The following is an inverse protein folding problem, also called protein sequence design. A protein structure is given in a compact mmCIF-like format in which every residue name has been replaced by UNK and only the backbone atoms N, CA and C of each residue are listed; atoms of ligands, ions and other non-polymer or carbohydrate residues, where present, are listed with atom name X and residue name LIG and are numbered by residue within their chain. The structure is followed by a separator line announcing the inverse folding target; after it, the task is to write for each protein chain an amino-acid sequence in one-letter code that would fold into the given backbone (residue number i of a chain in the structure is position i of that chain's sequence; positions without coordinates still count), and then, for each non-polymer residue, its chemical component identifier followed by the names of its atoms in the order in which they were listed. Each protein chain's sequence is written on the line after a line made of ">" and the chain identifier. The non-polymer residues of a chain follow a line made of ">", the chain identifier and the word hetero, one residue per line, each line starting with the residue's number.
data_IF_807923257234
#
_entry.id   IF_807923257234
#
_cell.length_a   1.000
_cell.length_b   1.000
_cell.length_c   1.000
_cell.angle_alpha   90.00
_cell.angle_beta   90.00
_cell.angle_gamma   90.00
#
_symmetry.space_group_name_H-M   'P 1'
#
loop_
_entity.id
_entity.type
_entity.pdbx_description
1 polymer ?
#
# COMPACT_ATOMS: atom_id res chain seq x y z
N UNK A 1 -0.20 8.18 -4.10
CA UNK A 1 0.40 6.99 -3.04
C UNK A 1 -0.17 7.15 -1.61
N UNK A 2 -0.87 6.01 -1.18
CA UNK A 2 -2.17 6.30 0.33
C UNK A 2 -0.79 5.76 1.75
N UNK A 3 0.26 5.95 1.69
CA UNK A 3 1.19 5.65 2.41
C UNK A 3 1.49 6.25 3.54
N UNK A 4 0.91 7.66 3.74
CA UNK A 4 0.83 8.25 4.95
C UNK A 4 -0.56 7.69 5.46
N UNK A 5 -1.69 7.49 4.85
CA UNK A 5 -2.63 6.91 5.84
C UNK A 5 -2.70 5.42 5.83
N UNK A 6 -2.26 4.77 5.06
CA UNK A 6 -1.55 3.23 5.71
C UNK A 6 -0.71 3.02 6.46
N UNK A 7 0.17 4.12 7.11
CA UNK A 7 1.20 4.33 7.92
C UNK A 7 0.28 4.55 9.52
N UNK A 8 -0.49 5.48 9.70
CA UNK A 8 -1.15 5.74 10.17
C UNK A 8 -2.43 4.57 10.56
N UNK A 9 -2.49 4.19 10.02
CA UNK A 9 -3.66 3.06 10.52
C UNK A 9 -3.18 1.63 11.26
N UNK A 10 -1.88 1.68 10.45
CA UNK A 10 -1.13 0.33 10.73
C UNK A 10 0.28 0.56 11.82
N UNK A 11 0.05 1.98 12.29
CA UNK A 11 1.11 2.71 13.13
C UNK A 11 2.37 2.42 12.93
N UNK A 12 2.63 2.43 11.55
CA UNK A 12 4.32 2.48 10.71
C UNK A 12 4.64 3.85 10.84
N UNK A 13 5.77 3.84 10.08
CA UNK A 13 6.54 5.10 9.56
C UNK A 13 5.93 4.82 8.26
N UNK A 14 5.57 6.12 7.51
CA UNK A 14 5.28 6.10 6.16
C UNK A 14 6.43 5.71 4.93
N UNK A 15 7.58 6.04 5.37
CA UNK A 15 8.63 5.23 5.04
C UNK A 15 8.87 3.93 5.03
N UNK A 16 8.82 3.26 5.97
CA UNK A 16 8.30 1.73 5.94
C UNK A 16 7.13 1.67 4.60
N UNK A 17 6.05 2.19 4.95
CA UNK A 17 4.67 1.82 4.09
C UNK A 17 5.52 2.00 2.42
N UNK A 18 6.36 3.35 2.16
CA UNK A 18 6.65 3.12 0.60
C UNK A 18 7.67 2.20 0.25
N UNK A 19 8.40 2.05 1.07
CA UNK A 19 9.46 1.30 0.66
C UNK A 19 9.01 -0.58 0.62
N UNK A 20 8.07 -1.20 1.55
CA UNK A 20 7.32 -1.80 1.19
C UNK A 20 6.52 -2.03 -0.04
N UNK A 21 6.11 -0.76 -0.31
CA UNK A 21 5.12 -0.93 -2.18
C UNK A 21 6.16 -0.55 -2.88
N UNK A 22 7.08 0.04 -2.69
CA UNK A 22 7.97 -0.10 -4.00
C UNK A 22 8.92 -1.65 -4.58
N UNK A 23 8.65 -2.25 -2.96
CA UNK A 23 9.73 -3.49 -3.08
C UNK A 23 8.82 -4.15 -4.27
N UNK A 24 7.24 -4.43 -3.42
CA UNK A 24 6.18 -4.84 -4.05
C UNK A 24 5.70 -4.32 -6.25
N UNK A 25 6.13 -3.10 -6.13
CA UNK A 25 5.90 -2.86 -7.61
C UNK A 25 7.05 -3.43 -8.55
N UNK A 26 8.33 -3.67 -7.74
CA UNK A 26 9.52 -3.79 -8.31
C UNK A 26 9.73 -5.06 -8.45
N UNK A 27 8.23 -6.39 -7.98
CA UNK A 27 8.38 -7.63 -8.20
C UNK A 27 8.35 -8.30 -7.58
N UNK A 28 9.55 -7.65 -6.36
CA UNK A 28 9.29 -8.77 -5.09
C UNK A 28 8.37 -9.30 -4.38
N UNK A 29 8.59 -10.86 -3.71
CA UNK A 29 7.29 -11.12 -2.87
C UNK A 29 7.31 -11.19 -1.74
N UNK A 30 6.54 -11.07 -0.86
CA UNK A 30 6.43 -10.90 0.29
C UNK A 30 7.08 -11.67 1.58
N UNK A 31 7.10 -13.28 1.24
CA UNK A 31 8.14 -13.84 1.91
C UNK A 31 9.86 -13.24 1.25
N UNK A 32 9.88 -13.14 0.14
CA UNK A 32 11.17 -12.40 -0.07
C UNK A 32 11.72 -11.37 0.59
N UNK A 33 10.73 -10.13 0.30
CA UNK A 33 10.75 -8.64 1.11
C UNK A 33 11.18 -9.45 2.80
N UNK A 34 10.12 -10.10 3.48
CA UNK A 34 10.48 -10.33 5.12
C UNK A 34 11.88 -10.78 5.67
N UNK A 35 12.29 -11.47 4.27
CA UNK A 35 13.66 -12.51 4.49
C UNK A 35 15.27 -11.79 4.36
N UNK A 36 15.11 -11.42 3.27
CA UNK A 36 16.29 -10.36 2.30
C UNK A 36 16.03 -8.96 2.50
N UNK A 37 15.14 -8.18 2.32
CA UNK A 37 15.31 -6.97 2.63
C UNK A 37 14.69 -6.25 3.79
N UNK A 38 15.09 -6.83 4.99
CA UNK A 38 14.57 -6.92 6.57
C UNK A 38 15.16 -5.45 6.77
N UNK A 39 16.82 -4.97 6.48
CA UNK A 39 17.05 -3.40 6.76
C UNK A 39 16.89 -2.60 6.02
N UNK A 40 15.70 -2.68 4.69
CA UNK A 40 15.72 -1.89 3.87
C UNK A 40 13.78 -1.27 4.62
N UNK A 41 13.12 -2.26 5.30
CA UNK A 41 11.74 -2.20 5.85
C UNK A 41 11.91 -1.56 7.21
N UNK A 42 13.01 -1.43 7.83
CA UNK A 42 12.99 -1.22 9.25
C UNK A 42 12.56 -2.68 9.99
N UNK A 43 12.80 -4.01 9.19
CA UNK A 43 12.46 -5.63 10.51
C UNK A 43 10.93 -5.53 10.41
N UNK A 44 10.24 -5.45 9.31
CA UNK A 44 9.04 -5.70 9.04
C UNK A 44 9.04 -7.23 8.72
N UNK A 45 7.90 -7.87 9.58
CA UNK A 45 7.69 -9.46 9.60
C UNK A 45 6.71 -9.40 8.22
N UNK A 46 6.30 -10.35 7.89
CA UNK A 46 5.77 -10.89 6.53
C UNK A 46 4.20 -10.59 6.52
N UNK A 47 3.78 -9.82 8.17
CA UNK A 47 2.11 -10.25 8.54
C UNK A 47 2.25 -8.69 8.14
N UNK A 48 3.27 -7.77 8.87
CA UNK A 48 2.72 -6.40 8.78
C UNK A 48 3.26 -5.90 6.95
N UNK A 49 4.11 -6.97 6.44
CA UNK A 49 4.15 -6.65 5.00
C UNK A 49 2.70 -6.75 3.87
N UNK A 50 2.06 -8.13 4.37
CA UNK A 50 1.04 -8.17 4.18
C UNK A 50 -0.15 -6.82 4.15
N UNK A 51 -0.28 -6.72 5.21
CA UNK A 51 -0.88 -5.85 5.89
C UNK A 51 -1.37 -4.32 5.00
N UNK A 52 0.50 -4.16 4.83
CA UNK A 52 0.37 -2.94 3.91
C UNK A 52 -0.23 -3.21 2.43
N UNK A 53 0.53 -3.83 1.74
CA UNK A 53 -0.65 -4.60 0.38
C UNK A 53 -1.57 -4.52 0.78
N UNK A 54 -2.47 -5.23 1.30
CA UNK A 54 -3.98 -4.72 1.56
C UNK A 54 -4.53 -4.01 1.80
N UNK A 55 -3.99 -2.98 2.82
CA UNK A 55 -4.26 -1.68 2.81
C UNK A 55 -4.14 -0.51 1.67
N UNK A 56 -2.95 -0.75 0.93
CA UNK A 56 -2.96 0.04 -0.51
C UNK A 56 -3.92 -0.13 -1.69
N UNK A 57 -3.87 -1.69 -1.78
CA UNK A 57 -4.95 -2.59 -2.62
C UNK A 57 -6.43 -1.87 -2.71
N UNK A 58 -6.83 -2.18 -1.09
CA UNK A 58 -8.42 -1.36 -0.88
C UNK A 58 -8.55 -0.26 -0.77
N UNK A 59 -7.21 0.93 -1.01
CA UNK A 59 -7.42 2.41 -1.25
C UNK A 59 -7.38 2.66 -2.53
N UNK A 60 -6.54 1.57 -2.93
CA UNK A 60 -6.40 1.99 -4.93
C UNK A 60 -8.44 1.85 -5.46
N UNK A 61 -8.68 0.53 -5.21
CA UNK A 61 -10.30 0.09 -5.02
C UNK A 61 -10.80 1.06 -4.95
N UNK A 62 -11.18 1.99 -4.08
CA UNK A 62 -12.29 2.98 -2.95
C UNK A 62 -11.46 4.09 -4.05
N UNK A 63 -10.50 4.44 -4.37
CA UNK A 63 -10.49 5.49 -5.23
C UNK A 63 -10.76 5.77 -6.73
N UNK A 64 -10.68 4.46 -7.32
CA UNK A 64 -11.11 4.02 -8.73
C UNK A 64 -12.67 3.98 -8.33
N UNK A 65 -13.34 3.61 -7.52
CA UNK A 65 -14.65 3.92 -7.51
C UNK A 65 -14.81 4.91 -7.28
N UNK A 66 -14.71 5.53 -6.58
CA UNK A 66 -15.18 7.13 -6.21
C UNK A 66 -14.54 7.72 -7.70
N UNK A 67 -13.48 7.99 -8.26
CA UNK A 67 -13.56 8.57 -9.50
C UNK A 67 -14.74 8.25 -10.53
N UNK A 68 -15.09 6.70 -11.16
CA UNK A 68 -15.95 6.44 -11.55
C UNK A 68 -17.54 6.96 -11.50
N UNK A 69 -17.82 6.89 -9.95
CA UNK A 69 -18.92 7.70 -9.55
C UNK A 69 -18.76 9.30 -9.57
N UNK A 70 -17.84 9.81 -9.73
CA UNK A 70 -17.81 11.18 -9.82
C UNK A 70 -17.74 11.42 -11.33
N UNK A 71 -17.29 10.85 -12.34
CA UNK A 71 -17.03 10.74 -13.91
C UNK A 71 -18.91 10.93 -14.38
N UNK A 72 -19.41 9.78 -14.08
CA UNK A 72 -20.76 9.39 -13.96
C UNK A 72 -21.55 10.56 -13.64
N UNK A 73 -21.19 11.18 -12.55
CA UNK A 73 -22.64 12.16 -12.02
C UNK A 73 -22.02 13.28 -13.34
N UNK A 74 -21.07 13.74 -13.46
CA UNK A 74 -20.54 15.17 -14.38
C UNK A 74 -20.97 14.71 -15.80
N UNK A 75 -21.27 13.16 -16.49
CA UNK A 75 -21.35 13.22 -17.66
C UNK A 75 -23.14 13.02 -17.87
N UNK A 76 -23.70 13.07 -16.90
CA UNK A 76 -25.15 13.16 -16.80
C UNK A 76 -26.17 14.54 -16.42
N UNK A 77 -25.02 15.68 -16.10
CA UNK A 77 -25.34 16.72 -15.95
C UNK A 77 -25.08 17.79 -17.26
#
# INVERSE_FOLDING_TARGET
>A
MFSQLIAQKLSLKPQQVETVLQLLTEGSTIPFIARYRKDMTSALDEVQIQQIQDENRLMNEFAERKAFIEKTITEQG
#
